data_IF_089816090585
#
_entry.id   IF_089816090585
#
_cell.length_a   1.000
_cell.length_b   1.000
_cell.length_c   1.000
_cell.angle_alpha   90.00
_cell.angle_beta   90.00
_cell.angle_gamma   90.00
#
_symmetry.space_group_name_H-M   'P 1'
#
loop_
_entity.id
_entity.type
_entity.pdbx_description
1 polymer ?
#
# COMPACT_ATOMS: atom_id res chain seq x y z
N UNK A 1 -21.03 -0.22 -15.73
CA UNK A 1 -20.21 -1.24 -15.98
C UNK A 1 -20.69 -2.96 -16.17
N UNK A 2 -19.89 -3.29 -16.92
CA UNK A 2 -20.36 -4.82 -16.80
C UNK A 2 -20.55 -5.42 -15.53
N UNK A 3 -21.22 -6.02 -14.88
CA UNK A 3 -21.38 -6.83 -13.28
C UNK A 3 -21.35 -8.45 -13.63
N UNK A 4 -20.54 -9.41 -13.54
CA UNK A 4 -20.05 -10.84 -13.39
C UNK A 4 -21.11 -11.43 -12.21
N UNK A 5 -22.27 -12.67 -12.24
CA UNK A 5 -22.56 -12.89 -11.14
C UNK A 5 -21.54 -14.46 -10.97
N UNK A 6 -21.33 -14.49 -9.82
CA UNK A 6 -20.89 -16.00 -9.07
C UNK A 6 -19.17 -15.77 -8.92
N UNK A 7 -18.85 -16.79 -9.12
CA UNK A 7 -17.41 -17.34 -9.21
C UNK A 7 -17.24 -18.22 -9.68
N UNK A 8 -15.81 -18.79 -10.54
CA UNK A 8 -15.58 -20.20 -10.85
C UNK A 8 -15.01 -20.71 -9.70
N UNK A 9 -14.32 -20.14 -9.02
CA UNK A 9 -13.58 -20.91 -7.77
C UNK A 9 -12.60 -20.27 -7.19
N UNK A 10 -12.89 -20.50 -5.31
CA UNK A 10 -12.03 -19.94 -4.41
C UNK A 10 -11.04 -20.45 -3.83
N UNK A 11 -9.88 -20.58 -3.67
CA UNK A 11 -9.13 -20.98 -3.14
C UNK A 11 -8.03 -19.84 -2.50
N UNK A 12 -8.03 -19.56 -1.08
CA UNK A 12 -7.54 -19.07 0.31
C UNK A 12 -7.70 -17.54 -0.43
N UNK A 13 -6.94 -16.31 -0.51
CA UNK A 13 -7.28 -15.19 -0.86
C UNK A 13 -7.44 -15.26 -2.35
N UNK A 14 -7.27 -16.03 -3.31
CA UNK A 14 -7.54 -16.09 -4.44
C UNK A 14 -8.99 -16.45 -5.36
N UNK A 15 -9.41 -15.43 -6.00
CA UNK A 15 -11.00 -15.86 -6.33
C UNK A 15 -10.59 -16.01 -8.08
N UNK A 16 -11.48 -17.32 -8.86
CA UNK A 16 -11.26 -17.03 -10.32
C UNK A 16 -13.01 -16.53 -11.23
N UNK A 17 -12.53 -15.63 -11.64
CA UNK A 17 -13.71 -14.95 -12.67
C UNK A 17 -13.69 -16.19 -13.54
N UNK A 18 -14.70 -16.42 -14.91
CA UNK A 18 -14.62 -16.77 -15.86
C UNK A 18 -15.68 -16.00 -16.93
N UNK A 19 -15.03 -16.03 -18.11
CA UNK A 19 -16.10 -15.35 -18.86
C UNK A 19 -15.75 -13.58 -18.74
N UNK A 20 -14.59 -13.06 -18.41
CA UNK A 20 -14.13 -11.80 -18.54
C UNK A 20 -13.33 -11.26 -19.87
N UNK A 21 -14.20 -10.27 -19.99
CA UNK A 21 -14.04 -9.38 -21.60
C UNK A 21 -13.19 -7.83 -20.88
N UNK A 22 -12.04 -7.56 -21.49
CA UNK A 22 -11.65 -6.29 -21.25
C UNK A 22 -11.36 -5.90 -20.16
N UNK A 23 -10.45 -7.13 -19.46
CA UNK A 23 -10.02 -6.68 -17.99
C UNK A 23 -7.89 -6.54 -18.33
N UNK A 24 -7.60 -5.84 -17.74
CA UNK A 24 -6.02 -5.89 -17.44
C UNK A 24 -5.57 -6.46 -16.70
N UNK A 25 -3.95 -6.80 -16.70
CA UNK A 25 -3.27 -6.90 -15.48
C UNK A 25 -3.22 -6.13 -14.50
N UNK A 26 -3.20 -5.71 -13.00
CA UNK A 26 -3.25 -4.92 -11.66
C UNK A 26 -5.04 -4.51 -11.57
N UNK A 27 -5.49 -4.50 -12.95
CA UNK A 27 -6.79 -3.82 -12.40
C UNK A 27 -7.78 -4.12 -11.26
N UNK A 28 -8.30 -3.21 -10.64
CA UNK A 28 -8.67 -3.54 -9.15
C UNK A 28 -10.30 -3.67 -9.84
N UNK A 29 -10.69 -4.31 -8.28
CA UNK A 29 -12.21 -4.95 -8.68
C UNK A 29 -13.00 -4.85 -7.40
N UNK A 30 -14.10 -4.75 -7.58
CA UNK A 30 -15.36 -4.58 -6.57
C UNK A 30 -15.62 -5.61 -6.51
N UNK A 31 -16.37 -6.42 -5.70
CA UNK A 31 -16.80 -7.56 -5.16
C UNK A 31 -18.02 -7.22 -3.96
N UNK A 32 -18.94 -7.69 -4.29
CA UNK A 32 -20.53 -7.28 -3.56
C UNK A 32 -20.85 -8.78 -3.05
N UNK A 33 -20.84 -9.34 -1.76
CA UNK A 33 -20.72 -9.86 -1.06
C UNK A 33 -22.15 -10.40 -0.73
N UNK A 34 -22.90 -11.15 -0.63
CA UNK A 34 -24.37 -11.71 -0.44
C UNK A 34 -25.32 -10.03 -0.16
N UNK A 35 -24.90 -9.45 -1.16
CA UNK A 35 -25.87 -7.74 -1.84
C UNK A 35 -25.50 -6.77 -0.99
N UNK A 36 -24.79 -7.07 0.74
CA UNK A 36 -24.31 -6.09 1.19
C UNK A 36 -23.42 -5.94 1.60
N UNK A 37 -21.64 -6.81 1.58
CA UNK A 37 -20.51 -6.90 1.75
C UNK A 37 -19.75 -6.28 0.66
N UNK A 38 -19.04 -4.76 1.11
CA UNK A 38 -17.96 -4.90 -0.14
C UNK A 38 -16.64 -5.27 0.60
N UNK A 39 -16.12 -5.66 -0.60
CA UNK A 39 -14.47 -6.32 -0.96
C UNK A 39 -13.75 -5.71 -1.65
N UNK A 40 -12.68 -5.89 -2.27
CA UNK A 40 -11.65 -4.99 -3.02
C UNK A 40 -10.78 -6.18 -3.29
N UNK A 41 -10.30 -5.87 -4.54
CA UNK A 41 -9.47 -7.10 -5.38
C UNK A 41 -8.24 -6.52 -6.44
N UNK A 42 -7.34 -6.96 -7.03
CA UNK A 42 -6.34 -6.82 -7.70
C UNK A 42 -6.48 -7.95 -8.58
N UNK A 43 -6.37 -7.98 -10.04
CA UNK A 43 -6.23 -9.04 -11.23
C UNK A 43 -4.57 -9.52 -11.07
N UNK A 44 -4.39 -10.27 -10.39
CA UNK A 44 -2.90 -10.68 -10.70
C UNK A 44 -2.54 -11.51 -11.91
N UNK A 45 -3.51 -12.29 -12.54
CA UNK A 45 -3.29 -13.07 -13.57
C UNK A 45 -4.42 -13.05 -14.11
N UNK A 46 -4.26 -13.14 -15.87
CA UNK A 46 -5.22 -12.95 -17.18
C UNK A 46 -5.19 -14.22 -17.95
N UNK A 47 -5.74 -15.27 -17.95
CA UNK A 47 -5.12 -16.02 -19.08
C UNK A 47 -6.65 -16.42 -19.43
N UNK A 48 -7.03 -16.44 -21.07
CA UNK A 48 -7.61 -16.24 -22.20
C UNK A 48 -9.20 -15.77 -21.59
N UNK A 49 -10.04 -15.66 -20.93
CA UNK A 49 -10.90 -15.20 -20.66
C UNK A 49 -11.23 -15.50 -18.77
N UNK A 50 -10.19 -15.79 -18.61
CA UNK A 50 -9.95 -16.20 -17.04
C UNK A 50 -9.54 -15.01 -15.88
N UNK A 51 -9.31 -14.23 -14.86
CA UNK A 51 -9.24 -13.53 -14.81
C UNK A 51 -8.54 -14.17 -13.01
N UNK A 52 -7.89 -14.46 -12.21
CA UNK A 52 -6.98 -14.77 -11.10
C UNK A 52 -7.21 -13.27 -10.41
N UNK A 53 -7.70 -13.17 -9.24
CA UNK A 53 -7.85 -11.95 -8.64
C UNK A 53 -7.85 -12.34 -7.29
N UNK A 54 -6.84 -11.67 -7.15
CA UNK A 54 -6.61 -11.67 -5.36
C UNK A 54 -7.58 -10.27 -4.26
N UNK A 55 -8.19 -10.66 -3.42
CA UNK A 55 -8.64 -10.51 -2.61
C UNK A 55 -8.13 -9.93 -1.44
N UNK A 56 -8.23 -8.67 -1.33
CA UNK A 56 -7.12 -7.51 -0.01
C UNK A 56 -7.40 -8.00 1.17
N UNK A 57 -8.59 -8.18 1.52
CA UNK A 57 -9.16 -8.65 2.98
C UNK A 57 -9.47 -10.19 2.68
N UNK A 58 -9.15 -10.84 2.09
CA UNK A 58 -9.79 -12.21 2.23
C UNK A 58 -10.91 -12.53 1.49
N UNK A 59 -10.78 -13.83 1.49
CA UNK A 59 -12.18 -14.50 1.22
C UNK A 59 -13.24 -15.23 2.33
N UNK A 60 -13.28 -15.00 3.17
CA UNK A 60 -13.79 -15.23 4.07
C UNK A 60 -15.72 -14.50 3.72
N UNK A 61 -16.64 -15.66 4.07
CA UNK A 61 -17.65 -15.35 3.60
C UNK A 61 -18.24 -15.17 2.36
N UNK A 62 -16.90 -15.33 1.41
CA UNK A 62 -17.89 -15.42 -0.47
C UNK A 62 -17.59 -16.92 -0.63
N UNK A 63 -18.89 -17.33 -1.58
CA UNK A 63 -18.75 -18.26 -2.27
C UNK A 63 -19.25 -18.17 -3.39
N UNK A 64 -19.27 -19.27 -4.49
CA UNK A 64 -19.00 -19.43 -5.61
C UNK A 64 -20.68 -18.84 -6.79
N UNK A 65 -21.85 -18.62 -5.39
CA UNK A 65 -22.86 -18.09 -6.03
C UNK A 65 -23.69 -16.76 -5.41
N UNK A 66 -22.74 -16.05 -4.04
CA UNK A 66 -22.80 -15.26 -3.58
C UNK A 66 -22.63 -13.70 -3.91
N UNK A 67 -21.71 -13.92 -4.77
CA UNK A 67 -20.53 -12.74 -4.75
C UNK A 67 -20.72 -12.46 -6.45
N UNK A 68 -21.03 -11.05 -6.44
CA UNK A 68 -20.91 -9.99 -8.00
C UNK A 68 -19.51 -9.61 -7.98
N UNK A 69 -19.21 -9.41 -8.84
CA UNK A 69 -17.67 -8.76 -9.31
C UNK A 69 -17.58 -7.53 -10.28
N UNK A 70 -17.35 -6.38 -10.08
CA UNK A 70 -17.43 -5.42 -11.11
C UNK A 70 -16.00 -5.08 -11.32
N UNK A 71 -15.28 -5.15 -12.64
CA UNK A 71 -14.40 -4.46 -13.19
C UNK A 71 -13.82 -2.72 -12.94
N UNK A 72 -13.20 -2.66 -12.40
CA UNK A 72 -13.30 -0.83 -12.28
C UNK A 72 -12.63 0.33 -13.18
N UNK A 73 -11.63 -0.42 -14.37
CA UNK A 73 -11.25 -0.10 -15.22
C UNK A 73 -10.01 0.89 -15.23
N UNK A 74 -9.82 0.66 -13.79
CA UNK A 74 -7.92 1.32 -13.33
C UNK A 74 -7.32 0.50 -12.45
N UNK A 75 -6.07 0.77 -12.39
CA UNK A 75 -5.13 0.08 -11.51
C UNK A 75 -5.23 -0.02 -9.78
N UNK A 76 -5.09 0.44 -8.78
CA UNK A 76 -4.58 1.12 -7.56
C UNK A 76 -4.03 2.40 -7.60
N UNK A 77 -4.97 3.21 -6.93
CA UNK A 77 -5.01 4.35 -6.85
C UNK A 77 -4.67 5.16 -5.81
N UNK A 78 -4.87 5.83 -5.29
CA UNK A 78 -4.32 6.69 -4.02
C UNK A 78 -4.74 7.97 -4.46
N UNK A 79 -5.00 8.51 -3.36
CA UNK A 79 -5.89 10.15 -2.77
C UNK A 79 -4.39 10.76 -2.65
N UNK A 80 -4.48 11.93 -3.32
CA UNK A 80 -2.95 13.10 -2.49
C UNK A 80 -3.60 14.39 -2.66
N UNK A 81 -3.01 14.66 -1.12
CA UNK A 81 -3.38 16.10 -0.72
C UNK A 81 -2.63 16.51 0.04
N UNK A 82 -1.87 17.94 0.08
CA UNK A 82 -1.31 18.14 1.62
C UNK A 82 -1.66 17.56 2.50
N UNK A 83 -3.27 17.72 3.10
CA UNK A 83 -3.99 17.21 4.45
C UNK A 83 -4.05 15.30 4.26
N UNK A 84 -2.84 15.04 3.46
CA UNK A 84 -2.61 13.66 3.88
C UNK A 84 -1.78 13.27 5.28
N UNK A 85 -0.77 14.48 5.73
CA UNK A 85 0.07 14.82 6.73
C UNK A 85 -0.90 14.90 8.26
N UNK A 86 -0.43 13.81 8.76
CA UNK A 86 -0.43 13.43 10.25
C UNK A 86 -1.88 12.49 9.73
N UNK A 87 -2.43 11.79 9.06
CA UNK A 87 -3.08 11.00 8.75
C UNK A 87 -2.83 9.52 9.22
N UNK A 88 -3.70 8.85 9.30
CA UNK A 88 -3.71 7.47 9.33
C UNK A 88 -4.42 6.58 8.49
N UNK A 89 -4.09 5.81 7.15
CA UNK A 89 -4.39 5.14 6.51
C UNK A 89 -3.97 3.85 6.53
N UNK A 90 -4.99 2.49 5.71
CA UNK A 90 -5.10 1.27 5.71
C UNK A 90 -4.07 0.91 4.38
N UNK A 91 -3.96 -0.26 3.90
CA UNK A 91 -2.93 -1.01 2.56
C UNK A 91 -3.74 0.08 1.80
N UNK A 92 -5.33 0.08 1.51
CA UNK A 92 -5.62 0.23 0.47
C UNK A 92 -5.89 2.03 0.32
N UNK A 93 -5.00 2.80 1.14
CA UNK A 93 -5.49 4.09 1.31
C UNK A 93 -6.49 4.75 1.40
N UNK A 94 -7.44 4.12 2.31
CA UNK A 94 -8.21 4.30 2.98
C UNK A 94 -7.91 4.62 4.38
N UNK A 95 -8.64 6.45 4.66
CA UNK A 95 -8.56 6.77 6.11
C UNK A 95 -9.45 6.29 7.63
N UNK A 96 -8.56 5.70 8.58
CA UNK A 96 -8.64 4.70 9.62
C UNK A 96 -8.29 5.51 10.88
N UNK A 97 -8.79 7.14 10.58
CA UNK A 97 -8.36 7.94 12.10
C UNK A 97 -9.87 8.32 12.27
N UNK A 98 -11.35 7.97 11.67
CA UNK A 98 -12.44 8.43 11.80
C UNK A 98 -12.28 9.94 11.02
N UNK A 99 -11.52 10.70 10.72
CA UNK A 99 -11.69 11.94 10.21
C UNK A 99 -11.83 12.34 8.42
N UNK A 100 -12.44 11.47 8.47
CA UNK A 100 -13.29 10.87 6.95
C UNK A 100 -12.36 10.66 5.52
N UNK A 101 -12.67 11.08 4.85
CA UNK A 101 -12.26 10.64 3.53
C UNK A 101 -11.51 11.76 3.24
N UNK A 102 -10.51 11.76 2.02
CA UNK A 102 -9.46 13.18 1.91
C UNK A 102 -10.78 13.41 0.56
N UNK A 103 -10.53 15.13 0.55
CA UNK A 103 -11.32 15.71 -0.28
C UNK A 103 -10.15 16.12 -1.36
N UNK A 104 -10.13 15.44 -2.57
CA UNK A 104 -9.25 16.08 -3.58
C UNK A 104 -9.57 15.36 -4.78
N UNK A 105 -9.08 16.12 -6.01
CA UNK A 105 -9.79 15.68 -7.44
C UNK A 105 -8.23 14.69 -7.66
N UNK A 106 -6.92 14.97 -6.94
CA UNK A 106 -5.54 14.36 -7.78
C UNK A 106 -5.60 12.59 -7.02
N UNK A 107 -5.72 12.27 -8.13
CA UNK A 107 -5.62 10.18 -7.62
C UNK A 107 -3.97 10.37 -8.44
N UNK A 108 -3.53 8.97 -8.31
CA UNK A 108 -1.85 8.47 -8.63
C UNK A 108 -2.00 7.12 -8.71
N UNK A 109 -1.55 6.24 -9.79
CA UNK A 109 -1.56 4.92 -9.60
C UNK A 109 -0.38 4.93 -8.64
N UNK A 110 -0.85 3.91 -7.87
CA UNK A 110 0.09 3.22 -6.70
C UNK A 110 2.00 2.49 -7.38
N UNK A 111 1.95 1.91 -8.68
CA UNK A 111 3.09 1.78 -8.52
C UNK A 111 4.38 2.97 -9.69
N UNK A 112 3.59 4.02 -9.58
CA UNK A 112 4.12 5.08 -10.27
C UNK A 112 4.33 5.16 -11.39
N UNK A 113 5.17 6.28 -11.95
CA UNK A 113 5.41 5.89 -13.62
C UNK A 113 7.48 5.16 -13.67
N UNK A 114 7.55 4.65 -14.47
CA UNK A 114 8.85 3.98 -14.95
C UNK A 114 9.69 5.13 -14.42
N UNK A 115 10.74 4.91 -13.60
CA UNK A 115 12.16 5.94 -13.59
C UNK A 115 13.30 5.39 -13.82
N UNK A 116 13.30 6.36 -15.04
CA UNK A 116 14.68 6.03 -16.05
C UNK A 116 15.88 5.50 -15.82
N UNK A 117 16.80 4.76 -15.68
CA UNK A 117 17.66 4.45 -14.83
C UNK A 117 18.61 6.22 -14.87
N UNK A 118 18.93 6.69 -16.51
CA UNK A 118 19.87 7.81 -16.22
C UNK A 118 19.49 8.51 -15.24
N UNK A 119 18.44 8.74 -14.89
CA UNK A 119 17.99 10.20 -14.12
C UNK A 119 18.01 9.85 -12.82
N UNK A 120 18.35 8.57 -12.53
CA UNK A 120 19.09 7.89 -10.65
C UNK A 120 20.12 9.28 -10.54
N UNK A 121 19.97 9.93 -9.56
CA UNK A 121 21.71 10.39 -8.76
C UNK A 121 22.07 9.46 -7.46
N UNK A 122 22.85 9.86 -7.38
CA UNK A 122 23.92 9.13 -6.21
C UNK A 122 23.48 10.01 -4.94
N UNK A 123 22.50 10.18 -3.96
CA UNK A 123 22.08 10.69 -2.88
C UNK A 123 23.23 11.21 -2.03
N UNK A 124 23.20 12.28 -1.91
CA UNK A 124 24.89 12.58 -0.87
C UNK A 124 23.78 12.86 0.70
N UNK A 125 23.05 13.91 0.70
CA UNK A 125 22.70 13.95 1.96
C UNK A 125 22.06 12.70 2.84
N UNK A 126 22.61 13.05 4.25
CA UNK A 126 22.64 12.31 4.95
C UNK A 126 21.06 12.75 6.09
N UNK A 127 20.73 11.62 6.71
CA UNK A 127 19.85 11.63 7.33
C UNK A 127 20.12 11.58 8.67
N UNK A 128 19.87 12.59 9.72
CA UNK A 128 19.98 12.54 11.10
C UNK A 128 18.91 11.71 11.74
N UNK A 129 19.03 10.38 12.15
CA UNK A 129 17.99 9.48 12.98
C UNK A 129 17.98 10.15 14.74
N UNK A 130 18.91 10.61 15.10
CA UNK A 130 19.03 10.98 16.47
C UNK A 130 19.88 10.15 17.08
N UNK A 131 19.60 9.05 16.76
CA UNK A 131 20.38 7.78 17.09
C UNK A 131 21.81 7.35 17.07
N UNK A 132 23.05 8.07 17.79
CA UNK A 132 24.47 8.18 18.15
C UNK A 132 25.26 7.02 17.34
N UNK A 133 24.48 5.73 17.39
CA UNK A 133 25.09 4.53 16.92
C UNK A 133 24.94 4.18 15.49
N UNK A 134 23.71 4.60 14.84
CA UNK A 134 23.32 4.80 14.36
C UNK A 134 23.93 6.43 12.85
N UNK A 135 24.12 7.33 13.33
CA UNK A 135 24.71 8.82 12.84
C UNK A 135 26.08 8.42 13.10
N UNK A 136 26.51 8.09 13.82
CA UNK A 136 28.37 7.46 14.02
C UNK A 136 28.81 6.74 13.56
N UNK A 137 28.31 5.65 12.89
CA UNK A 137 28.65 4.15 12.66
C UNK A 137 27.95 3.53 11.05
N UNK A 138 26.57 3.79 11.05
CA UNK A 138 26.39 3.45 9.87
C UNK A 138 25.32 4.40 9.13
N UNK A 139 25.84 5.52 8.96
CA UNK A 139 24.66 7.16 8.45
C UNK A 139 23.91 6.50 7.63
N UNK A 140 22.77 6.86 8.29
CA UNK A 140 21.38 6.84 6.82
C UNK A 140 21.83 7.76 5.90
N UNK A 141 22.05 7.35 4.59
CA UNK A 141 21.68 8.34 3.86
C UNK A 141 19.85 8.70 2.86
N UNK A 142 19.87 9.60 2.21
CA UNK A 142 18.83 9.79 2.01
C UNK A 142 18.49 9.22 0.51
N UNK A 143 17.84 7.98 0.13
CA UNK A 143 17.15 7.14 -0.45
C UNK A 143 17.89 5.76 -0.15
N UNK A 144 18.69 5.63 1.23
CA UNK A 144 19.46 3.87 1.41
C UNK A 144 18.42 3.29 2.22
N UNK A 145 18.54 2.01 1.88
CA UNK A 145 17.97 1.26 2.65
C UNK A 145 18.60 0.88 3.89
N UNK A 146 18.37 0.83 5.04
CA UNK A 146 19.02 0.86 6.57
C UNK A 146 17.96 -0.31 7.05
N UNK A 147 18.40 -1.79 7.06
CA UNK A 147 18.18 -2.69 7.79
C UNK A 147 18.21 -2.85 9.28
N UNK A 148 17.44 -3.31 10.05
CA UNK A 148 17.14 -3.27 11.43
C UNK A 148 16.73 -4.87 11.82
N UNK A 149 18.08 -5.16 12.20
CA UNK A 149 17.58 -6.91 12.59
C UNK A 149 18.17 -6.61 14.69
N UNK A 150 16.80 -7.50 14.57
CA UNK A 150 17.25 -7.41 16.14
C UNK A 150 16.50 -8.81 16.67
N UNK A 151 17.37 -9.17 18.11
CA UNK A 151 16.44 -10.81 18.62
C UNK A 151 15.31 -10.35 19.22
N UNK A 152 14.48 -11.75 19.40
CA UNK A 152 13.38 -11.80 19.99
C UNK A 152 13.14 -10.91 21.42
N UNK A 153 12.40 -10.33 21.63
CA UNK A 153 11.65 -9.65 22.81
C UNK A 153 12.98 -8.06 22.95
N UNK A 154 13.40 -7.62 22.00
CA UNK A 154 14.36 -6.00 21.87
C UNK A 154 13.31 -5.26 21.25
N UNK A 155 13.05 -3.82 22.03
CA UNK A 155 12.82 -2.88 21.91
C UNK A 155 12.65 -2.68 20.26
N UNK A 156 12.67 -3.03 19.04
CA UNK A 156 12.65 -2.75 17.73
C UNK A 156 11.76 -1.74 17.22
N UNK A 157 10.49 -1.46 17.59
CA UNK A 157 9.68 -1.00 17.20
C UNK A 157 9.42 0.58 17.59
N UNK A 158 9.90 0.43 19.44
CA UNK A 158 10.35 1.73 19.53
C UNK A 158 11.93 2.69 19.55
N UNK A 159 12.42 1.58 18.39
CA UNK A 159 13.75 2.40 18.09
C UNK A 159 13.36 2.87 16.81
N UNK A 160 12.58 2.01 15.83
CA UNK A 160 11.71 2.58 14.43
C UNK A 160 10.76 3.68 14.64
N UNK A 161 10.06 3.82 16.32
CA UNK A 161 9.15 4.78 16.41
C UNK A 161 9.93 6.37 16.70
N UNK A 162 11.04 6.29 17.54
CA UNK A 162 11.94 7.32 17.87
C UNK A 162 12.99 7.58 17.00
N UNK A 163 13.59 6.97 15.53
CA UNK A 163 14.10 7.38 14.69
C UNK A 163 12.84 8.18 13.94
N UNK A 164 11.40 8.05 13.79
CA UNK A 164 10.65 8.78 13.31
C UNK A 164 10.14 9.92 13.79
N UNK A 165 10.46 10.17 15.16
CA UNK A 165 9.94 11.30 15.72
C UNK A 165 11.05 12.30 15.68
N UNK A 166 12.02 11.93 15.69
CA UNK A 166 13.45 13.19 15.84
C UNK A 166 14.51 12.88 14.46
N UNK A 167 13.70 12.30 13.21
CA UNK A 167 14.58 12.38 12.17
C UNK A 167 14.86 13.99 11.50
N UNK A 168 15.81 14.17 11.06
CA UNK A 168 16.12 15.47 10.04
C UNK A 168 16.75 15.27 8.98
N UNK A 169 16.48 16.44 8.67
CA UNK A 169 17.76 16.81 7.41
C UNK A 169 19.48 16.69 8.23
N UNK A 170 20.26 15.98 7.75
CA UNK A 170 21.73 16.48 8.64
C UNK A 170 22.20 17.36 7.97
N UNK A 171 21.93 18.41 6.94
CA UNK A 171 22.73 19.46 6.36
C UNK A 171 22.72 20.77 6.69
N UNK A 172 21.89 20.76 7.77
CA UNK A 172 21.21 22.38 8.01
C UNK A 172 20.00 23.19 7.46
N UNK A 173 19.68 22.34 6.37
CA UNK A 173 18.46 23.10 5.66
C UNK A 173 17.06 23.33 6.14
N UNK A 174 16.63 24.07 6.44
CA UNK A 174 15.22 24.07 6.37
C UNK A 174 14.23 23.94 5.41
N UNK A 175 14.67 22.80 4.66
CA UNK A 175 13.86 21.96 3.47
C UNK A 175 12.71 21.29 4.52
N UNK A 176 11.51 21.20 3.64
CA UNK A 176 10.41 20.75 4.53
C UNK A 176 11.01 18.85 4.28
N UNK A 177 10.50 18.17 5.31
CA UNK A 177 10.54 16.98 5.65
C UNK A 177 9.53 16.10 6.04
N UNK A 178 9.36 15.36 5.65
CA UNK A 178 8.11 14.38 6.36
C UNK A 178 8.29 12.98 5.93
N UNK A 179 7.77 12.18 6.82
CA UNK A 179 8.00 10.64 7.32
C UNK A 179 7.26 10.14 6.85
N UNK A 180 7.13 9.34 5.46
CA UNK A 180 5.61 7.98 5.80
C UNK A 180 6.06 6.98 6.20
N UNK A 181 5.21 6.32 7.35
CA UNK A 181 5.47 5.12 7.83
C UNK A 181 4.70 4.22 7.51
N UNK A 182 5.10 3.14 6.95
CA UNK A 182 4.43 1.99 6.75
C UNK A 182 4.67 0.97 8.03
N UNK A 183 3.65 0.45 8.96
CA UNK A 183 3.73 -1.00 9.50
C UNK A 183 2.77 -1.84 9.39
N UNK A 184 3.27 -3.26 9.25
CA UNK A 184 2.71 -4.54 8.28
C UNK A 184 3.07 -5.46 9.85
N UNK A 185 2.09 -6.33 10.44
CA UNK A 185 2.44 -7.21 11.37
C UNK A 185 3.01 -6.33 12.51
N UNK A 186 2.48 -5.36 12.74
CA UNK A 186 3.16 -4.94 14.27
C UNK A 186 1.99 -5.17 15.39
N UNK A 187 2.79 -4.97 16.34
CA UNK A 187 1.59 -5.12 17.67
C UNK A 187 1.36 -3.69 18.12
N UNK A 188 0.25 -3.24 18.67
CA UNK A 188 -0.35 -2.08 18.49
C UNK A 188 -0.45 -1.43 20.41
N UNK A 189 0.95 -2.06 20.95
CA UNK A 189 1.51 -2.15 22.36
C UNK A 189 2.36 -0.69 22.11
#
# INVERSE_FOLDING_TARGET
>A
GIEYLGLSSINGPLVILEGVQDAFFDEIVEFTVDGKTKKIGRIIELYEDKAVIQVFEGTENMSLDNTRTKLTGHPMEVSLAPDMLGRTFNGIGKPIDGLGPLITDVKRDVNGLPLNPVRRKYPRNYIRTGISAIDGLTTLIRGQKLPIFSGNGLPHDQLAAQIVKQASLGDGSDEPFAVVFGAMGVKHD
#
